data_IF_871568801196
#
_entry.id   IF_871568801196
#
_cell.length_a   1.000
_cell.length_b   1.000
_cell.length_c   1.000
_cell.angle_alpha   90.00
_cell.angle_beta   90.00
_cell.angle_gamma   90.00
#
_symmetry.space_group_name_H-M   'P 1'
#
loop_
_entity.id
_entity.type
_entity.pdbx_description
1 polymer ?
#
# COMPACT_ATOMS: atom_id res chain seq x y z
N UNK A 1 -93.24 33.99 -1.79
CA UNK A 1 -92.39 32.61 -1.11
C UNK A 1 -91.36 32.71 -1.91
N UNK A 2 -90.43 32.66 -1.07
CA UNK A 2 -89.06 31.75 0.04
C UNK A 2 -88.46 30.82 -0.92
N UNK A 3 -87.20 30.45 -0.99
CA UNK A 3 -86.00 30.88 -0.14
C UNK A 3 -84.84 30.73 -1.09
N UNK A 4 -83.61 32.02 -1.29
CA UNK A 4 -82.52 31.40 -0.19
C UNK A 4 -81.74 30.22 0.06
N UNK A 5 -80.56 30.36 -0.37
CA UNK A 5 -79.51 29.24 -0.15
C UNK A 5 -78.07 29.68 -0.87
N UNK A 6 -77.40 29.91 0.06
CA UNK A 6 -76.05 30.30 -0.08
C UNK A 6 -74.91 29.65 0.40
N UNK A 7 -73.62 28.96 -0.37
CA UNK A 7 -73.25 27.88 -0.48
C UNK A 7 -71.74 28.37 -0.15
N UNK A 8 -71.26 28.79 1.46
CA UNK A 8 -69.77 28.97 1.83
C UNK A 8 -69.23 27.98 1.27
N UNK A 9 -67.91 28.75 0.20
CA UNK A 9 -66.57 27.91 0.12
C UNK A 9 -65.80 27.92 1.40
N UNK A 10 -65.43 27.36 2.24
CA UNK A 10 -64.66 26.85 3.13
C UNK A 10 -63.46 26.26 2.55
N UNK A 11 -62.09 27.15 2.83
CA UNK A 11 -60.67 26.55 2.35
C UNK A 11 -60.41 25.29 3.15
N UNK A 12 -60.02 23.85 2.90
CA UNK A 12 -59.86 23.02 3.90
C UNK A 12 -58.36 22.57 3.47
N UNK A 13 -57.54 23.86 3.59
CA UNK A 13 -56.12 23.38 3.32
C UNK A 13 -55.45 21.91 4.31
N UNK A 14 -56.23 21.02 3.76
CA UNK A 14 -55.43 19.69 5.11
C UNK A 14 -53.85 19.25 4.02
N UNK A 15 -52.98 19.74 4.59
CA UNK A 15 -51.56 19.55 4.47
C UNK A 15 -51.67 17.83 5.15
N UNK A 16 -51.75 17.05 4.34
CA UNK A 16 -51.33 15.37 4.37
C UNK A 16 -50.20 15.37 5.13
N UNK A 17 -49.91 15.29 6.49
CA UNK A 17 -48.70 14.82 7.15
C UNK A 17 -48.01 13.64 5.84
N UNK A 18 -47.11 14.47 5.39
CA UNK A 18 -45.81 13.10 4.30
C UNK A 18 -46.02 12.15 4.73
N UNK A 19 -45.22 10.91 4.00
CA UNK A 19 -44.73 9.54 4.76
C UNK A 19 -43.32 9.97 5.04
N UNK A 20 -42.61 11.14 4.65
CA UNK A 20 -41.09 11.08 4.72
C UNK A 20 -40.61 11.50 6.85
N UNK A 21 -41.83 11.38 7.34
CA UNK A 21 -41.74 11.58 8.89
C UNK A 21 -41.28 10.24 8.90
N UNK A 22 -41.76 9.33 9.06
CA UNK A 22 -41.86 7.92 9.06
C UNK A 22 -41.01 7.10 8.74
N UNK A 23 -40.66 7.67 7.66
CA UNK A 23 -39.17 7.09 6.91
C UNK A 23 -37.85 6.97 7.63
N UNK A 24 -37.57 8.62 7.81
CA UNK A 24 -36.72 9.48 8.66
C UNK A 24 -36.59 8.89 10.65
N UNK A 25 -37.61 8.76 10.71
CA UNK A 25 -37.45 7.85 12.22
C UNK A 25 -37.03 7.01 12.39
N UNK A 26 -37.53 5.90 11.39
CA UNK A 26 -37.37 4.54 11.35
C UNK A 26 -35.43 4.19 10.80
N UNK A 27 -35.00 5.19 10.21
CA UNK A 27 -33.78 5.55 9.43
C UNK A 27 -33.10 5.96 11.02
N UNK A 28 -33.34 6.97 11.94
CA UNK A 28 -32.69 7.49 13.05
C UNK A 28 -33.16 6.24 13.76
N UNK A 29 -33.82 5.83 14.60
CA UNK A 29 -34.30 4.27 15.34
C UNK A 29 -33.04 3.21 15.06
N UNK A 30 -33.02 3.31 13.66
CA UNK A 30 -31.96 2.01 12.53
C UNK A 30 -29.91 2.39 13.38
N UNK A 31 -30.10 3.35 12.81
CA UNK A 31 -28.96 4.08 12.83
C UNK A 31 -28.59 4.20 14.41
N UNK A 32 -29.31 4.89 15.76
CA UNK A 32 -29.08 4.78 16.71
C UNK A 32 -28.85 3.03 17.48
N UNK A 33 -29.77 2.10 17.20
CA UNK A 33 -29.36 1.24 17.49
C UNK A 33 -28.33 -0.07 16.80
N UNK A 34 -27.66 0.38 15.44
CA UNK A 34 -26.48 -0.32 14.67
C UNK A 34 -25.18 0.49 15.79
N UNK A 35 -25.40 1.52 16.55
CA UNK A 35 -24.63 2.36 17.36
C UNK A 35 -24.22 1.93 18.56
N UNK A 36 -25.48 1.79 19.22
CA UNK A 36 -25.49 0.95 20.28
C UNK A 36 -24.73 -0.41 20.93
N UNK A 37 -25.34 -1.33 19.24
CA UNK A 37 -24.45 -2.52 19.25
C UNK A 37 -23.10 -2.28 19.45
N UNK A 38 -22.51 -1.89 18.62
CA UNK A 38 -21.00 -1.24 18.79
C UNK A 38 -20.53 -0.86 20.02
N UNK A 39 -21.37 0.01 20.61
CA UNK A 39 -21.51 0.69 22.55
C UNK A 39 -20.75 -0.34 23.00
N UNK A 40 -21.84 -1.46 23.01
CA UNK A 40 -22.13 -3.14 23.55
C UNK A 40 -20.68 -3.84 23.87
N UNK A 41 -20.54 -4.15 22.30
CA UNK A 41 -19.07 -4.23 22.09
C UNK A 41 -18.13 -3.90 22.64
N UNK A 42 -18.26 -2.63 22.60
CA UNK A 42 -16.81 -2.20 23.23
C UNK A 42 -16.83 -2.09 24.77
N UNK A 43 -18.26 -2.04 25.33
CA UNK A 43 -17.85 -2.37 27.11
C UNK A 43 -17.84 -3.90 27.17
N UNK A 44 -18.25 -4.72 26.44
CA UNK A 44 -17.72 -5.99 26.51
C UNK A 44 -16.18 -6.21 26.75
N UNK A 45 -15.16 -5.37 25.94
CA UNK A 45 -14.22 -5.35 25.61
C UNK A 45 -13.48 -6.05 24.29
N UNK A 46 -14.62 -6.36 23.95
CA UNK A 46 -14.69 -6.76 22.31
C UNK A 46 -14.78 -6.02 21.69
N UNK A 47 -13.72 -5.41 21.38
CA UNK A 47 -12.71 -4.46 20.86
C UNK A 47 -12.75 -4.71 18.94
N UNK A 48 -12.41 -5.86 18.98
CA UNK A 48 -12.03 -6.13 17.49
C UNK A 48 -13.88 -6.13 16.43
N UNK A 49 -15.05 -6.33 17.21
CA UNK A 49 -16.36 -6.68 16.94
C UNK A 49 -17.09 -4.99 16.89
N UNK A 50 -16.89 -4.43 17.54
CA UNK A 50 -16.37 -2.87 18.01
C UNK A 50 -16.30 -2.31 17.16
N UNK A 51 -15.17 -2.37 16.22
CA UNK A 51 -14.40 -1.72 15.47
C UNK A 51 -15.17 -2.29 13.97
N UNK A 52 -15.50 -3.62 14.05
CA UNK A 52 -15.99 -3.86 12.82
C UNK A 52 -17.61 -3.46 12.50
N UNK A 53 -18.24 -3.57 13.96
CA UNK A 53 -19.45 -2.21 13.78
C UNK A 53 -19.24 -0.91 13.41
N UNK A 54 -18.56 -0.33 13.86
CA UNK A 54 -18.11 0.86 13.73
C UNK A 54 -18.13 1.49 12.48
N UNK A 55 -16.52 0.68 11.61
CA UNK A 55 -16.88 0.69 10.33
C UNK A 55 -17.62 0.27 9.24
N UNK A 56 -18.65 -0.58 10.09
CA UNK A 56 -19.63 -0.64 9.01
C UNK A 56 -20.89 0.54 9.31
N UNK A 57 -20.42 0.61 10.13
CA UNK A 57 -21.90 2.06 10.68
C UNK A 57 -21.36 2.97 9.38
N UNK A 58 -20.17 3.74 9.46
CA UNK A 58 -19.81 5.11 9.32
C UNK A 58 -19.58 4.51 7.76
N UNK A 59 -19.44 3.43 6.91
CA UNK A 59 -19.58 3.03 5.99
C UNK A 59 -21.14 3.30 5.18
N UNK A 60 -21.80 2.78 5.96
CA UNK A 60 -23.57 2.60 5.26
C UNK A 60 -24.46 4.13 5.55
N UNK A 61 -23.69 4.82 6.65
CA UNK A 61 -24.04 5.79 7.17
C UNK A 61 -23.36 7.22 7.09
N UNK A 62 -22.69 7.57 5.87
CA UNK A 62 -21.90 8.52 6.11
C UNK A 62 -22.01 10.07 6.59
N UNK A 63 -23.10 10.03 6.46
CA UNK A 63 -23.72 11.80 6.33
C UNK A 63 -25.01 11.68 7.90
N UNK A 64 -24.44 10.48 8.50
CA UNK A 64 -25.11 10.53 9.51
C UNK A 64 -24.99 11.87 10.71
N UNK A 65 -25.85 12.47 11.15
CA UNK A 65 -26.00 12.84 12.48
C UNK A 65 -24.83 12.19 13.67
N UNK A 66 -24.74 11.23 13.77
CA UNK A 66 -24.06 9.95 14.93
C UNK A 66 -22.66 9.68 14.38
N UNK A 67 -22.06 10.06 12.78
CA UNK A 67 -21.20 10.01 12.48
C UNK A 67 -19.74 10.34 13.34
N UNK A 68 -19.85 11.11 13.61
CA UNK A 68 -19.35 12.19 14.83
C UNK A 68 -19.32 10.91 16.43
N UNK A 69 -20.08 10.75 16.58
CA UNK A 69 -19.77 9.82 17.87
C UNK A 69 -19.56 8.45 17.63
N UNK A 70 -19.59 7.66 16.23
CA UNK A 70 -19.53 6.35 15.77
C UNK A 70 -17.91 6.66 15.69
N UNK A 71 -17.38 8.13 14.92
CA UNK A 71 -15.96 7.85 14.79
C UNK A 71 -15.10 8.20 16.24
N UNK A 72 -15.67 8.50 17.21
CA UNK A 72 -15.04 8.82 18.64
C UNK A 72 -15.16 7.33 19.42
N UNK A 73 -16.31 6.54 19.32
CA UNK A 73 -16.03 5.31 19.59
C UNK A 73 -15.29 4.30 18.99
N UNK A 74 -15.30 4.32 17.98
CA UNK A 74 -14.13 3.98 17.02
C UNK A 74 -12.75 4.42 17.58
N UNK A 75 -11.84 5.43 17.24
CA UNK A 75 -10.53 5.77 17.95
C UNK A 75 -10.19 5.02 19.45
N UNK A 76 -11.57 4.70 19.79
CA UNK A 76 -11.38 4.57 21.75
C UNK A 76 -11.71 3.08 21.23
N UNK A 77 -12.08 2.20 20.01
CA UNK A 77 -11.46 0.98 20.36
C UNK A 77 -10.65 0.69 19.64
N UNK A 78 -10.14 1.27 18.96
CA UNK A 78 -9.03 1.31 18.15
C UNK A 78 -7.83 1.69 19.28
N UNK A 79 -8.02 2.54 20.20
CA UNK A 79 -6.79 2.92 21.29
C UNK A 79 -6.76 1.76 22.79
N UNK A 80 -8.02 1.18 22.76
CA UNK A 80 -8.26 0.06 23.49
C UNK A 80 -7.44 -1.50 23.18
N UNK A 81 -7.63 -1.61 21.94
CA UNK A 81 -7.27 -2.74 21.42
C UNK A 81 -5.92 -2.79 21.19
N UNK A 82 -4.93 -1.72 21.08
CA UNK A 82 -3.50 -1.95 20.91
C UNK A 82 -3.45 -0.46 19.36
N UNK A 83 -4.52 -0.62 18.54
CA UNK A 83 -3.74 -0.14 17.13
C UNK A 83 -3.61 1.76 17.90
N UNK A 84 -3.07 2.61 17.86
CA UNK A 84 -2.48 3.08 18.16
C UNK A 84 -2.59 4.11 17.54
N UNK A 85 -1.77 3.87 15.90
CA UNK A 85 -2.20 4.93 14.83
C UNK A 85 -3.12 4.97 14.14
N UNK A 86 -3.66 3.83 14.33
CA UNK A 86 -5.50 3.83 13.86
C UNK A 86 -6.52 4.58 14.42
N UNK A 87 -5.93 4.78 16.20
CA UNK A 87 -7.06 5.69 17.06
C UNK A 87 -6.41 7.32 16.88
N UNK A 88 -5.20 7.34 16.50
CA UNK A 88 -4.64 9.15 16.45
C UNK A 88 -5.87 9.13 15.29
N UNK A 89 -6.03 8.61 13.85
CA UNK A 89 -6.38 8.85 12.76
C UNK A 89 -7.74 9.89 12.98
N UNK A 90 -7.91 8.70 14.19
CA UNK A 90 -10.14 8.57 13.88
C UNK A 90 -9.97 10.06 15.24
N UNK A 91 -9.11 10.22 15.78
CA UNK A 91 -9.27 10.99 16.88
C UNK A 91 -8.80 12.93 16.13
N UNK A 92 -7.60 12.97 15.24
CA UNK A 92 -6.92 13.53 14.17
C UNK A 92 -8.94 14.43 13.23
N UNK A 93 -9.13 13.35 12.72
CA UNK A 93 -10.73 13.35 12.33
C UNK A 93 -11.04 14.90 12.92
N UNK A 94 -11.57 14.04 14.34
CA UNK A 94 -12.68 14.91 14.97
C UNK A 94 -12.13 16.48 16.08
N UNK A 95 -10.50 16.03 15.59
CA UNK A 95 -9.90 17.44 16.25
C UNK A 95 -9.90 18.41 14.95
N UNK A 96 -9.76 18.17 13.68
CA UNK A 96 -9.25 18.55 12.90
C UNK A 96 -10.54 18.71 11.60
N UNK A 97 -11.68 18.54 12.26
CA UNK A 97 -12.98 18.63 11.53
C UNK A 97 -13.59 20.51 11.73
N UNK A 98 -14.22 21.07 10.51
CA UNK A 98 -14.31 22.70 10.65
C UNK A 98 -15.20 22.36 11.54
N UNK A 99 -16.22 21.94 11.83
CA UNK A 99 -17.77 21.85 12.40
C UNK A 99 -17.34 21.85 13.68
N UNK A 100 -17.06 22.43 14.59
CA UNK A 100 -17.79 22.19 16.39
C UNK A 100 -18.18 21.30 16.91
N UNK A 101 -17.51 20.23 17.84
CA UNK A 101 -18.20 19.08 17.89
C UNK A 101 -17.61 19.03 19.28
N UNK A 102 -18.38 18.06 20.25
CA UNK A 102 -18.32 17.81 21.92
C UNK A 102 -17.31 16.93 21.75
N UNK A 103 -16.59 16.49 20.66
CA UNK A 103 -15.35 15.41 21.02
C UNK A 103 -14.18 16.24 20.73
N UNK A 104 -14.15 17.36 20.07
CA UNK A 104 -13.06 18.18 19.31
C UNK A 104 -11.38 18.53 20.61
N UNK A 105 -12.27 18.71 21.44
CA UNK A 105 -11.47 19.16 22.92
C UNK A 105 -10.21 17.97 23.06
N UNK A 106 -11.20 17.12 23.52
CA UNK A 106 -10.75 15.35 24.03
C UNK A 106 -9.71 15.32 23.17
N UNK A 107 -10.81 14.76 22.12
CA UNK A 107 -9.88 14.02 20.50
C UNK A 107 -8.28 14.73 20.49
N UNK A 108 -8.11 16.07 20.51
CA UNK A 108 -6.54 17.05 20.43
C UNK A 108 -5.76 16.60 21.73
N UNK A 109 -6.41 16.30 22.83
CA UNK A 109 -5.65 16.13 23.81
C UNK A 109 -5.19 14.35 23.81
N UNK A 110 -6.00 13.52 23.29
CA UNK A 110 -5.80 12.12 23.23
C UNK A 110 -4.95 11.65 21.61
N UNK A 111 -4.99 12.86 20.57
CA UNK A 111 -3.94 12.53 19.71
C UNK A 111 -2.65 13.14 20.12
N UNK A 112 -2.44 14.18 21.01
CA UNK A 112 -1.06 15.01 21.84
C UNK A 112 -0.39 13.73 22.48
N UNK A 113 -1.61 13.20 23.45
CA UNK A 113 -0.87 12.00 24.21
C UNK A 113 -0.62 10.79 23.63
N UNK A 114 -1.18 10.52 22.69
CA UNK A 114 -0.67 9.03 21.99
C UNK A 114 0.28 9.46 21.05
N UNK A 115 0.87 10.80 20.37
CA UNK A 115 1.42 10.89 19.64
C UNK A 115 2.70 11.02 20.55
N UNK A 116 2.56 11.52 21.54
CA UNK A 116 4.11 11.68 22.67
C UNK A 116 3.83 10.00 22.59
N UNK A 117 3.42 9.11 23.29
CA UNK A 117 3.30 7.90 23.61
C UNK A 117 4.45 7.08 22.27
N UNK A 118 3.65 7.33 21.07
CA UNK A 118 4.35 6.78 19.40
C UNK A 118 5.77 8.00 19.17
N UNK A 119 5.36 8.44 19.68
CA UNK A 119 6.89 9.70 19.65
C UNK A 119 8.46 8.63 20.41
N UNK A 120 7.61 8.25 21.85
CA UNK A 120 8.14 7.25 22.13
C UNK A 120 8.02 5.83 22.33
N UNK A 121 7.49 5.74 21.48
CA UNK A 121 6.79 3.95 21.07
C UNK A 121 6.97 3.83 19.59
N UNK A 122 7.13 4.54 18.69
CA UNK A 122 7.66 4.54 17.26
C UNK A 122 9.15 4.02 17.24
N UNK A 123 10.02 4.51 18.19
CA UNK A 123 11.13 3.91 18.76
C UNK A 123 10.93 2.13 19.11
N UNK A 124 9.33 1.60 19.21
CA UNK A 124 9.49 0.58 19.90
C UNK A 124 7.52 0.16 19.23
N UNK A 125 7.55 0.60 18.03
CA UNK A 125 6.26 -0.43 17.63
C UNK A 125 7.20 -1.77 17.16
N UNK A 126 6.67 -3.10 17.53
CA UNK A 126 7.34 -4.57 17.53
C UNK A 126 8.29 -4.35 16.36
N UNK A 127 9.54 -4.64 16.31
CA UNK A 127 10.23 -4.93 15.21
C UNK A 127 9.76 -5.99 15.36
N UNK A 128 8.56 -6.41 14.38
CA UNK A 128 8.34 -7.71 13.89
C UNK A 128 9.55 -8.60 12.93
N UNK A 129 10.44 -7.53 12.01
CA UNK A 129 11.47 -8.50 11.64
C UNK A 129 12.60 -7.61 11.11
N UNK A 130 13.23 -8.02 9.82
CA UNK A 130 14.16 -7.19 9.85
C UNK A 130 14.34 -7.74 8.33
N UNK A 131 14.64 -6.43 7.60
CA UNK A 131 14.59 -6.33 5.82
C UNK A 131 15.95 -7.09 5.28
N UNK A 132 16.52 -7.59 4.91
CA UNK A 132 17.74 -7.94 4.06
C UNK A 132 18.10 -8.36 3.08
N UNK A 133 18.95 -7.75 2.23
CA UNK A 133 19.62 -7.93 0.73
C UNK A 133 20.31 -9.11 0.96
N UNK A 134 19.55 -10.37 -0.06
CA UNK A 134 20.30 -11.53 -0.22
C UNK A 134 21.85 -11.29 -0.74
N UNK A 135 22.36 -10.35 -0.87
CA UNK A 135 23.99 -10.19 -1.28
C UNK A 135 24.74 -9.95 0.14
N UNK A 136 23.93 -9.05 1.08
CA UNK A 136 24.58 -8.70 2.19
C UNK A 136 24.68 -10.03 2.88
N UNK A 137 23.74 -11.30 3.09
CA UNK A 137 23.29 -12.19 3.72
C UNK A 137 24.21 -12.91 3.13
N UNK A 138 24.70 -13.19 2.11
CA UNK A 138 25.39 -14.66 1.38
C UNK A 138 27.00 -13.80 2.07
N UNK A 139 27.14 -12.96 2.33
CA UNK A 139 28.76 -12.06 2.80
C UNK A 139 28.80 -12.59 4.22
N UNK A 140 27.84 -12.14 5.06
CA UNK A 140 28.11 -12.14 6.50
C UNK A 140 27.01 -12.87 7.15
N UNK A 141 26.31 -13.93 6.66
CA UNK A 141 25.01 -14.60 7.34
C UNK A 141 24.97 -14.60 8.98
N UNK A 142 26.23 -14.64 9.31
CA UNK A 142 26.15 -15.03 11.02
C UNK A 142 26.04 -13.66 11.73
N UNK A 143 26.26 -12.25 11.16
CA UNK A 143 26.12 -10.97 11.68
C UNK A 143 24.65 -10.38 10.86
N UNK A 144 24.02 -11.17 10.52
CA UNK A 144 22.88 -10.45 10.25
C UNK A 144 21.35 -10.73 10.72
N UNK A 145 21.32 -11.63 11.56
CA UNK A 145 20.60 -11.77 12.81
C UNK A 145 21.46 -11.44 14.49
N UNK A 146 21.52 -10.21 14.64
CA UNK A 146 22.00 -9.90 16.12
C UNK A 146 21.45 -11.20 16.98
N UNK A 147 22.60 -11.33 17.59
CA UNK A 147 22.61 -12.08 18.76
C UNK A 147 22.44 -11.79 20.10
N UNK A 148 21.65 -10.43 19.93
CA UNK A 148 21.33 -9.93 21.28
C UNK A 148 20.14 -9.26 21.28
N UNK A 149 19.86 -9.90 22.59
CA UNK A 149 18.42 -9.25 23.32
C UNK A 149 17.44 -7.96 22.99
N UNK A 150 17.79 -7.30 21.80
CA UNK A 150 17.09 -6.19 21.69
C UNK A 150 16.56 -5.75 20.72
N UNK A 151 16.88 -6.62 19.84
CA UNK A 151 15.59 -7.07 18.58
C UNK A 151 15.28 -8.23 18.52
N UNK A 152 13.81 -8.44 19.68
CA UNK A 152 12.98 -9.86 19.14
C UNK A 152 12.69 -9.93 17.65
N UNK A 153 13.52 -9.74 16.47
CA UNK A 153 12.90 -10.41 15.26
C UNK A 153 12.48 -11.61 15.38
N UNK A 154 11.52 -12.02 14.99
CA UNK A 154 10.77 -13.50 14.82
C UNK A 154 10.75 -13.39 13.37
N UNK A 155 11.37 -12.39 12.26
CA UNK A 155 11.10 -12.90 11.01
C UNK A 155 11.97 -12.00 9.93
N UNK A 156 12.42 -12.44 9.01
CA UNK A 156 13.47 -12.13 8.01
C UNK A 156 12.77 -11.98 7.08
N UNK A 157 12.93 -10.46 6.23
CA UNK A 157 12.35 -10.65 5.17
C UNK A 157 13.97 -10.28 3.57
N UNK A 158 13.97 -11.23 3.48
CA UNK A 158 15.29 -11.69 2.58
C UNK A 158 14.88 -11.10 1.12
N UNK A 159 15.63 -9.98 0.74
CA UNK A 159 15.24 -9.73 -0.59
C UNK A 159 16.24 -10.00 -1.62
N UNK A 160 15.39 -10.58 -2.68
CA UNK A 160 16.13 -10.45 -3.83
C UNK A 160 16.75 -9.37 -4.71
N UNK A 161 17.42 -8.84 -4.67
CA UNK A 161 17.62 -7.42 -5.50
C UNK A 161 17.18 -7.78 -7.15
N UNK A 162 17.34 -6.42 -7.69
CA UNK A 162 17.43 -6.38 -9.35
C UNK A 162 18.82 -6.66 -9.64
N UNK A 163 19.32 -7.37 -10.85
CA UNK A 163 20.76 -7.96 -11.10
C UNK A 163 20.61 -6.53 -12.14
N UNK A 164 22.17 -5.73 -11.96
CA UNK A 164 22.34 -4.73 -12.77
C UNK A 164 23.87 -6.06 -13.72
N UNK A 165 23.55 -6.27 -15.12
CA UNK A 165 24.38 -6.81 -15.96
C UNK A 165 24.36 -8.43 -15.28
N UNK A 166 23.58 -9.06 -14.97
CA UNK A 166 23.42 -10.08 -14.84
C UNK A 166 24.22 -10.65 -13.40
N UNK A 167 24.84 -9.87 -11.95
CA UNK A 167 25.84 -9.54 -11.07
C UNK A 167 24.74 -8.92 -10.34
N UNK A 168 24.51 -9.61 -8.75
CA UNK A 168 24.41 -9.12 -8.04
C UNK A 168 24.84 -7.27 -7.37
N UNK A 169 24.43 -6.14 -7.07
CA UNK A 169 25.08 -5.06 -7.12
C UNK A 169 25.81 -4.94 -6.31
N UNK A 170 25.83 -5.51 -4.84
CA UNK A 170 26.71 -5.47 -3.93
C UNK A 170 27.97 -6.46 -3.94
N UNK A 171 27.85 -7.88 -4.41
CA UNK A 171 28.94 -8.49 -4.11
C UNK A 171 29.37 -9.32 -5.53
N UNK A 172 28.92 -9.30 -7.03
CA UNK A 172 29.11 -9.84 -7.88
C UNK A 172 28.87 -11.35 -8.34
N UNK A 173 28.13 -11.95 -6.98
CA UNK A 173 28.06 -13.37 -7.21
C UNK A 173 26.71 -13.24 -7.97
N UNK A 174 26.29 -14.46 -8.69
CA UNK A 174 25.28 -15.17 -9.18
C UNK A 174 24.53 -15.59 -8.18
N UNK A 175 23.23 -14.98 -8.55
CA UNK A 175 21.87 -15.85 -7.91
C UNK A 175 22.06 -17.42 -8.00
N UNK A 176 21.61 -18.53 -7.10
CA UNK A 176 21.95 -19.91 -6.94
C UNK A 176 21.03 -20.10 -6.48
N UNK A 177 20.10 -21.25 -6.41
CA UNK A 177 19.10 -21.69 -5.90
C UNK A 177 19.26 -22.80 -4.69
N UNK A 178 20.64 -22.98 -4.76
CA UNK A 178 21.68 -23.60 -3.65
C UNK A 178 22.13 -22.88 -2.75
N UNK A 179 22.84 -21.50 -3.31
CA UNK A 179 22.88 -20.48 -2.20
C UNK A 179 21.78 -20.00 -1.35
N UNK A 180 20.93 -19.72 -1.78
CA UNK A 180 19.51 -19.37 -1.40
C UNK A 180 18.91 -19.99 -0.40
N UNK A 181 19.20 -21.45 -0.99
CA UNK A 181 18.81 -23.15 -0.28
C UNK A 181 18.85 -23.10 1.00
N UNK A 182 20.54 -22.67 1.36
CA UNK A 182 21.69 -22.68 2.59
C UNK A 182 21.50 -21.29 3.45
N UNK A 183 21.28 -20.33 2.58
CA UNK A 183 21.19 -19.22 3.54
C UNK A 183 19.32 -19.16 4.09
N UNK A 184 18.31 -19.79 3.64
CA UNK A 184 17.30 -19.80 3.92
C UNK A 184 17.09 -21.06 5.29
N UNK A 185 17.91 -21.97 4.80
CA UNK A 185 17.73 -23.11 5.82
C UNK A 185 18.80 -22.52 7.11
N UNK A 186 19.84 -21.80 6.94
CA UNK A 186 20.54 -21.54 8.34
C UNK A 186 19.64 -20.33 8.76
N UNK A 187 18.83 -19.86 8.43
CA UNK A 187 18.21 -18.64 9.08
C UNK A 187 17.28 -19.08 9.92
N UNK A 188 15.94 -20.18 9.09
CA UNK A 188 15.14 -20.67 9.68
C UNK A 188 15.60 -21.78 10.83
N UNK A 189 17.04 -22.01 10.90
CA UNK A 189 17.13 -23.07 12.23
C UNK A 189 17.19 -22.37 13.14
N UNK A 190 17.20 -20.81 13.47
CA UNK A 190 17.44 -19.92 14.02
C UNK A 190 15.98 -19.54 14.63
N UNK A 191 15.04 -20.12 14.04
CA UNK A 191 13.10 -20.23 14.33
C UNK A 191 12.94 -18.77 13.81
N UNK A 192 13.21 -17.97 12.77
CA UNK A 192 12.97 -17.12 12.17
C UNK A 192 12.01 -17.43 11.05
N UNK A 193 11.14 -16.80 10.90
CA UNK A 193 9.93 -16.87 10.10
C UNK A 193 10.72 -16.10 8.72
N UNK A 194 10.92 -16.69 7.63
CA UNK A 194 11.50 -16.23 6.32
C UNK A 194 10.44 -15.84 5.24
N UNK A 195 10.18 -14.67 4.81
CA UNK A 195 9.61 -14.01 3.14
C UNK A 195 10.40 -13.84 2.36
N UNK A 196 10.76 -14.58 1.32
CA UNK A 196 11.19 -14.00 -0.24
C UNK A 196 10.67 -12.63 -0.22
N UNK A 197 11.09 -11.84 -0.81
CA UNK A 197 11.15 -10.61 -1.05
C UNK A 197 11.67 -10.73 -3.02
N UNK A 198 10.60 -10.40 -3.71
CA UNK A 198 11.00 -10.83 -5.20
C UNK A 198 10.64 -9.87 -5.76
N UNK A 199 10.95 -9.17 -6.72
CA UNK A 199 10.65 -8.43 -7.69
C UNK A 199 10.70 -8.80 -9.34
N UNK A 200 9.15 -8.91 -9.68
CA UNK A 200 8.65 -10.15 -10.76
C UNK A 200 10.00 -10.07 -11.94
N UNK A 201 9.71 -8.48 -12.16
CA UNK A 201 10.19 -7.77 -13.51
C UNK A 201 11.89 -7.98 -13.59
N UNK A 202 12.52 -8.34 -12.30
CA UNK A 202 14.24 -8.38 -12.60
C UNK A 202 14.71 -9.81 -12.40
N UNK A 203 13.72 -10.89 -12.14
CA UNK A 203 13.89 -12.67 -12.28
C UNK A 203 14.68 -12.87 -13.86
N UNK A 204 14.24 -12.67 -14.74
CA UNK A 204 14.34 -12.50 -16.11
C UNK A 204 15.86 -12.30 -16.12
N UNK A 205 16.50 -11.33 -15.01
CA UNK A 205 17.74 -11.09 -15.26
C UNK A 205 18.62 -12.33 -14.64
N UNK A 206 18.29 -13.33 -13.94
CA UNK A 206 18.88 -14.29 -13.01
C UNK A 206 18.75 -15.37 -14.33
N UNK A 207 18.14 -15.61 -15.04
CA UNK A 207 18.02 -16.85 -16.37
C UNK A 207 19.19 -16.31 -17.48
N UNK A 208 19.30 -16.78 -17.87
CA UNK A 208 20.28 -16.88 -18.93
C UNK A 208 19.48 -18.06 -19.80
N UNK A 209 18.61 -17.83 -20.72
CA UNK A 209 17.48 -18.74 -21.55
C UNK A 209 17.89 -17.97 -22.81
N UNK A 210 17.77 -18.63 -24.05
CA UNK A 210 17.62 -18.10 -24.99
C UNK A 210 16.23 -17.93 -25.26
N UNK A 211 16.00 -16.50 -26.25
CA UNK A 211 15.18 -15.62 -26.48
C UNK A 211 14.16 -14.66 -25.64
N UNK A 212 14.82 -14.76 -23.83
CA UNK A 212 14.31 -13.85 -23.08
C UNK A 212 13.94 -12.10 -23.53
N UNK A 213 15.31 -12.12 -24.12
CA UNK A 213 15.25 -10.51 -25.03
C UNK A 213 14.40 -9.91 -25.23
N UNK A 214 13.32 -10.88 -26.44
CA UNK A 214 12.33 -10.34 -26.68
C UNK A 214 11.42 -10.30 -25.56
N UNK A 215 11.51 -10.37 -24.51
CA UNK A 215 10.09 -10.68 -23.08
C UNK A 215 10.59 -9.13 -22.65
N UNK A 216 11.63 -8.09 -22.86
CA UNK A 216 11.88 -6.76 -22.37
C UNK A 216 10.90 -6.28 -22.50
N UNK A 217 10.83 -5.42 -21.77
CA UNK A 217 10.21 -4.01 -21.35
C UNK A 217 10.67 -2.94 -22.25
N UNK A 218 9.96 -2.24 -22.54
CA UNK A 218 10.04 -0.61 -23.60
C UNK A 218 10.12 0.63 -22.74
N UNK A 219 11.05 1.73 -22.43
CA UNK A 219 11.07 2.50 -21.99
C UNK A 219 11.42 3.69 -22.53
N UNK A 220 10.39 4.91 -22.23
CA UNK A 220 10.82 5.69 -23.40
C UNK A 220 12.39 6.64 -22.77
N UNK A 221 13.39 7.59 -23.33
CA UNK A 221 14.13 8.35 -22.76
C UNK A 221 14.06 9.19 -23.14
N UNK A 222 13.88 10.63 -21.83
CA UNK A 222 13.24 11.71 -22.76
C UNK A 222 14.44 12.71 -22.91
N UNK A 223 15.44 12.29 -22.51
CA UNK A 223 16.56 13.15 -23.16
C UNK A 223 16.77 12.70 -24.19
N UNK A 224 16.84 11.60 -24.90
CA UNK A 224 17.07 10.97 -26.21
C UNK A 224 15.88 11.36 -26.93
N UNK A 225 15.09 11.49 -26.09
CA UNK A 225 13.66 10.90 -27.24
C UNK A 225 13.24 9.82 -27.71
N UNK A 226 14.05 9.11 -27.22
CA UNK A 226 13.80 7.68 -28.39
C UNK A 226 12.97 6.81 -27.14
N UNK A 227 12.54 5.59 -28.12
CA UNK A 227 12.32 4.35 -27.07
C UNK A 227 13.69 3.17 -27.11
N UNK A 228 13.65 2.95 -25.64
CA UNK A 228 15.08 2.06 -25.48
C UNK A 228 14.64 0.79 -24.46
N UNK A 229 15.11 -0.43 -25.13
CA UNK A 229 14.87 -1.55 -24.53
C UNK A 229 14.86 -1.55 -22.72
N UNK A 230 14.03 -1.52 -21.89
CA UNK A 230 14.33 -1.51 -20.82
C UNK A 230 15.13 -2.58 -19.77
N UNK A 231 15.51 -3.22 -18.96
CA UNK A 231 16.63 -3.93 -18.83
C UNK A 231 15.76 -4.97 -17.84
N UNK A 232 14.27 -4.59 -17.46
CA UNK A 232 13.70 -5.42 -17.10
C UNK A 232 12.39 -5.73 -17.69
N UNK A 233 11.78 -6.89 -17.74
CA UNK A 233 10.75 -8.12 -18.38
C UNK A 233 9.34 -7.00 -17.60
N UNK A 234 8.74 -7.35 -19.40
CA UNK A 234 7.41 -7.26 -19.40
C UNK A 234 6.14 -8.63 -18.79
N UNK A 235 5.59 -8.39 -18.10
CA UNK A 235 4.30 -9.09 -17.45
C UNK A 235 3.56 -9.95 -18.24
N UNK A 236 3.47 -8.81 -19.96
CA UNK A 236 2.10 -9.30 -20.73
C UNK A 236 2.81 -10.55 -21.36
N UNK A 237 4.30 -10.90 -21.56
CA UNK A 237 4.58 -12.21 -22.25
C UNK A 237 4.27 -13.63 -21.51
N UNK A 238 3.49 -14.54 -22.40
CA UNK A 238 2.29 -15.60 -21.26
C UNK A 238 4.69 -16.63 -21.19
N UNK A 239 5.04 -16.94 -22.08
CA UNK A 239 6.63 -17.14 -21.97
C UNK A 239 7.16 -16.69 -20.63
N UNK A 240 7.12 -15.47 -20.45
CA UNK A 240 7.55 -14.99 -19.16
C UNK A 240 6.90 -15.09 -17.92
N UNK A 241 5.70 -14.90 -17.62
CA UNK A 241 5.02 -15.66 -16.68
C UNK A 241 5.04 -16.95 -16.54
N UNK A 242 5.15 -18.24 -17.51
CA UNK A 242 5.59 -19.49 -17.07
C UNK A 242 6.81 -19.72 -16.95
N UNK A 243 7.62 -18.71 -17.19
CA UNK A 243 9.01 -19.11 -16.47
C UNK A 243 9.41 -18.46 -15.44
N UNK A 244 8.31 -17.80 -15.22
CA UNK A 244 8.12 -16.62 -13.51
C UNK A 244 6.99 -18.41 -12.56
N UNK A 245 6.62 -18.43 -12.93
CA UNK A 245 5.58 -19.88 -12.34
C UNK A 245 6.99 -21.40 -12.04
N UNK A 246 7.21 -21.56 -13.37
CA UNK A 246 8.69 -22.46 -13.15
C UNK A 246 10.03 -22.16 -11.78
N UNK A 247 10.33 -20.49 -12.16
CA UNK A 247 11.25 -20.15 -11.48
C UNK A 247 10.39 -20.24 -9.41
N UNK A 248 9.69 -19.62 -9.26
CA UNK A 248 9.11 -19.99 -7.93
C UNK A 248 8.62 -21.13 -7.87
N UNK A 249 8.50 -22.45 -8.48
CA UNK A 249 8.10 -24.07 -7.84
C UNK A 249 9.46 -24.64 -7.58
N UNK A 250 10.18 -23.92 -7.91
CA UNK A 250 11.58 -24.39 -7.26
C UNK A 250 11.86 -23.99 -5.74
N UNK A 251 10.97 -22.93 -5.33
CA UNK A 251 11.28 -22.85 -3.81
C UNK A 251 10.18 -23.74 -2.98
N UNK A 252 9.95 -24.78 -3.68
CA UNK A 252 8.77 -25.93 -3.15
C UNK A 252 9.43 -26.06 -1.48
N UNK A 253 10.43 -26.64 -1.70
CA UNK A 253 11.32 -27.67 -0.54
C UNK A 253 12.16 -26.55 0.18
N UNK A 254 12.18 -24.94 -0.03
CA UNK A 254 12.64 -24.12 0.78
C UNK A 254 11.72 -24.21 2.27
N UNK A 255 12.15 -23.88 3.54
CA UNK A 255 11.41 -23.91 4.65
C UNK A 255 10.96 -22.16 4.69
N UNK A 256 10.45 -21.55 3.73
CA UNK A 256 9.63 -20.41 3.88
C UNK A 256 8.34 -20.25 4.21
N UNK A 257 7.95 -19.32 5.23
CA UNK A 257 7.20 -18.69 5.69
C UNK A 257 5.99 -18.09 4.47
N UNK A 258 6.59 -17.26 3.50
CA UNK A 258 5.76 -16.64 2.64
C UNK A 258 6.52 -15.84 1.28
N UNK A 259 5.93 -15.22 0.50
CA UNK A 259 6.76 -14.92 -0.61
C UNK A 259 6.24 -13.37 -0.70
N UNK A 260 7.09 -12.12 -0.56
CA UNK A 260 6.28 -10.98 -1.41
C UNK A 260 6.97 -10.69 -2.07
N UNK A 261 5.68 -10.04 -2.96
CA UNK A 261 5.67 -9.28 -4.34
C UNK A 261 6.22 -8.16 -3.96
N UNK A 262 7.72 -7.60 -4.71
CA UNK A 262 8.46 -6.48 -4.32
C UNK A 262 7.93 -5.44 -5.74
N UNK A 263 7.78 -4.13 -5.78
CA UNK A 263 7.31 -3.13 -6.68
C UNK A 263 8.74 -2.58 -6.93
N UNK A 264 9.98 -2.95 -6.52
CA UNK A 264 11.16 -1.73 -6.63
C UNK A 264 11.68 -1.51 -7.80
N UNK A 265 10.99 -1.86 -8.77
CA UNK A 265 11.08 -1.03 -10.63
C UNK A 265 9.60 -0.86 -11.13
N UNK A 266 8.97 -0.13 -10.95
CA UNK A 266 7.80 0.13 -11.30
C UNK A 266 8.17 0.18 -12.74
N UNK A 267 6.87 -0.03 -13.59
CA UNK A 267 7.01 0.36 -14.87
C UNK A 267 6.97 1.84 -14.78
N UNK A 268 6.51 2.67 -14.35
CA UNK A 268 6.23 3.95 -14.62
C UNK A 268 5.66 4.79 -15.51
N UNK A 269 5.90 6.46 -15.36
CA UNK A 269 5.89 7.00 -16.43
C UNK A 269 6.14 6.70 -17.77
N UNK A 270 7.45 6.45 -18.02
CA UNK A 270 7.82 5.74 -19.04
C UNK A 270 8.33 4.66 -19.73
N UNK A 271 7.88 3.83 -18.89
CA UNK A 271 7.74 2.45 -18.94
C UNK A 271 6.60 1.86 -19.50
N UNK A 272 6.18 0.31 -20.01
CA UNK A 272 5.51 -0.34 -20.54
C UNK A 272 5.22 -0.72 -21.88
N UNK A 273 5.99 0.01 -22.31
CA UNK A 273 5.50 0.09 -24.34
C UNK A 273 6.14 -0.74 -25.02
N UNK A 274 6.21 -1.67 -23.90
CA UNK A 274 6.68 -3.33 -25.64
C UNK A 274 5.79 -3.40 -26.62
N UNK A 275 6.08 -3.73 -27.71
CA UNK A 275 4.79 -3.79 -28.74
C UNK A 275 3.85 -4.71 -28.13
N UNK A 276 3.45 -5.53 -27.79
CA UNK A 276 2.81 -6.28 -27.47
C UNK A 276 1.57 -5.91 -26.76
N UNK A 277 2.23 -5.05 -25.51
CA UNK A 277 1.59 -4.22 -24.42
C UNK A 277 0.87 -3.16 -25.56
N UNK A 278 1.41 -2.40 -26.44
CA UNK A 278 1.05 -1.13 -26.89
C UNK A 278 -0.14 -1.95 -28.14
N UNK A 279 -0.43 -3.23 -28.45
CA UNK A 279 -0.71 -3.66 -29.64
C UNK A 279 -2.25 -4.36 -28.74
N UNK A 280 -1.98 -4.81 -27.46
CA UNK A 280 -3.04 -4.98 -26.70
C UNK A 280 -3.99 -4.13 -26.15
N UNK A 281 -3.33 -2.96 -25.30
CA UNK A 281 -3.92 -2.17 -25.60
C UNK A 281 -4.76 -1.00 -26.20
N UNK A 282 -4.26 -1.08 -27.82
CA UNK A 282 -4.83 -0.70 -29.31
C UNK A 282 -6.03 -1.16 -29.52
N UNK A 283 -6.37 -2.77 -29.07
CA UNK A 283 -7.10 -3.99 -29.15
C UNK A 283 -8.51 -3.46 -28.04
N UNK A 284 -8.05 -3.21 -26.92
CA UNK A 284 -8.82 -3.18 -25.90
C UNK A 284 -9.75 -1.55 -26.19
N UNK A 285 -9.04 -0.41 -26.75
CA UNK A 285 -9.70 1.06 -26.36
C UNK A 285 -10.10 1.46 -28.09
N UNK A 286 -9.62 1.38 -29.13
CA UNK A 286 -9.63 1.19 -30.23
C UNK A 286 -8.44 2.42 -30.61
N UNK A 287 -7.97 2.76 -29.62
CA UNK A 287 -6.92 3.77 -30.08
C UNK A 287 -5.36 3.59 -29.70
N UNK A 288 -4.61 3.88 -30.86
CA UNK A 288 -3.25 3.64 -30.58
C UNK A 288 -2.51 4.30 -29.57
N UNK A 289 -1.37 4.04 -28.95
CA UNK A 289 -0.60 4.69 -27.96
C UNK A 289 0.99 4.88 -28.61
N UNK A 290 1.65 6.31 -28.99
CA UNK A 290 2.62 6.79 -29.43
C UNK A 290 3.49 7.24 -27.80
N UNK A 291 4.33 6.75 -27.48
CA UNK A 291 4.56 7.31 -26.18
C UNK A 291 5.90 8.41 -26.93
N UNK A 292 6.39 8.51 -28.59
CA UNK A 292 7.16 9.37 -28.36
C UNK A 292 6.32 10.69 -29.00
N UNK A 293 5.50 10.15 -29.55
CA UNK A 293 4.02 11.58 -29.74
C UNK A 293 3.46 12.00 -28.66
N UNK A 294 3.28 11.32 -27.04
CA UNK A 294 2.80 11.30 -26.04
C UNK A 294 3.85 12.74 -25.51
N UNK A 295 5.31 12.26 -25.53
CA UNK A 295 6.27 12.91 -24.42
C UNK A 295 7.21 13.50 -25.35
N UNK A 296 7.29 14.39 -26.62
CA UNK A 296 8.01 14.77 -27.06
C UNK A 296 7.71 16.33 -27.36
N UNK A 297 6.30 16.94 -26.54
CA UNK A 297 6.25 17.87 -26.16
C UNK A 297 6.79 18.53 -24.84
N UNK A 298 7.86 19.70 -24.98
CA UNK A 298 8.53 19.80 -23.82
C UNK A 298 7.53 20.29 -22.31
N UNK A 299 6.39 20.76 -23.05
CA UNK A 299 5.21 20.81 -22.04
C UNK A 299 4.77 20.01 -21.05
N UNK A 300 4.92 18.74 -21.77
CA UNK A 300 4.67 17.19 -20.92
C UNK A 300 5.43 16.98 -20.02
N UNK A 301 7.08 17.44 -19.57
CA UNK A 301 8.08 16.58 -18.96
C UNK A 301 8.05 17.43 -17.71
N UNK A 302 7.87 19.26 -18.23
CA UNK A 302 7.94 20.22 -17.22
C UNK A 302 7.32 20.32 -15.72
N UNK A 303 6.04 19.99 -15.69
CA UNK A 303 5.05 20.39 -14.88
C UNK A 303 4.71 19.27 -14.04
N UNK A 304 5.56 18.03 -14.38
CA UNK A 304 4.92 16.69 -13.06
C UNK A 304 5.92 17.25 -11.92
N UNK A 305 6.63 18.03 -11.68
CA UNK A 305 7.79 18.41 -10.69
C UNK A 305 6.45 19.39 -9.82
N UNK A 306 5.53 19.61 -9.83
CA UNK A 306 4.78 20.92 -8.99
C UNK A 306 2.94 20.66 -9.19
N UNK A 307 2.48 19.51 -8.19
CA UNK A 307 0.80 19.38 -8.46
C UNK A 307 0.38 21.07 -7.92
N UNK A 308 -0.59 20.96 -8.90
CA UNK A 308 -1.67 20.50 -9.38
C UNK A 308 -2.09 21.17 -10.89
N UNK A 309 -2.58 20.01 -11.87
CA UNK A 309 -3.07 20.46 -13.11
C UNK A 309 -1.88 19.99 -14.33
N UNK A 310 -1.66 18.61 -14.13
CA UNK A 310 -1.00 17.96 -15.07
C UNK A 310 -2.33 17.64 -16.38
N UNK A 311 -2.45 18.32 -17.46
CA UNK A 311 -3.89 18.00 -18.56
C UNK A 311 -2.93 17.05 -19.78
N UNK A 312 -2.56 15.86 -19.08
CA UNK A 312 -2.38 14.81 -19.64
C UNK A 312 -3.49 13.87 -20.96
N UNK A 313 -3.17 14.03 -21.97
CA UNK A 313 -4.49 13.32 -22.68
C UNK A 313 -5.30 12.20 -22.67
N UNK A 314 -6.32 12.20 -22.88
CA UNK A 314 -7.59 11.46 -22.42
C UNK A 314 -6.56 10.22 -22.65
N UNK A 315 -5.71 9.68 -23.83
CA UNK A 315 -5.25 8.58 -24.22
C UNK A 315 -4.34 8.08 -23.27
N UNK A 316 -3.29 8.89 -22.72
CA UNK A 316 -2.45 9.11 -21.32
C UNK A 316 -3.25 8.37 -20.29
N UNK A 317 -4.19 8.67 -20.08
CA UNK A 317 -4.95 8.17 -18.46
C UNK A 317 -5.94 6.94 -18.97
N UNK A 318 -6.01 6.70 -19.86
CA UNK A 318 -6.31 5.45 -20.69
C UNK A 318 -5.09 4.29 -20.15
N UNK A 319 -4.42 4.95 -20.70
CA UNK A 319 -2.97 3.68 -20.96
C UNK A 319 -2.19 3.98 -19.33
N UNK A 320 -2.26 4.95 -18.65
CA UNK A 320 -1.85 4.84 -16.98
C UNK A 320 -2.60 3.44 -16.31
N UNK A 321 -4.00 3.77 -16.86
CA UNK A 321 -4.82 2.98 -16.04
C UNK A 321 -5.11 1.70 -16.50
N UNK A 322 -5.45 1.04 -17.44
CA UNK A 322 -4.76 -0.28 -18.24
C UNK A 322 -3.62 -0.73 -18.01
N UNK A 323 -2.16 -0.56 -18.17
CA UNK A 323 -1.21 -1.13 -17.75
C UNK A 323 -1.18 -1.15 -16.26
N UNK A 324 -1.61 -0.85 -15.16
CA UNK A 324 -1.77 -0.41 -14.10
C UNK A 324 -2.38 -2.08 -13.56
N UNK A 325 -3.78 -1.81 -14.24
CA UNK A 325 -4.49 -3.42 -14.44
C UNK A 325 -3.74 -4.57 -14.84
N UNK A 326 -3.38 -4.21 -16.34
CA UNK A 326 -2.83 -5.47 -16.53
C UNK A 326 -1.84 -6.34 -15.91
N UNK A 327 -0.35 -5.17 -15.42
CA UNK A 327 0.12 -5.84 -14.11
C UNK A 327 -0.49 -6.47 -13.47
N UNK A 328 -2.12 -5.81 -12.52
CA UNK A 328 -2.52 -6.60 -11.10
C UNK A 328 -3.03 -7.87 -11.72
N UNK A 329 -3.50 -7.83 -12.75
CA UNK A 329 -4.28 -8.93 -13.64
C UNK A 329 -3.22 -10.21 -13.35
N UNK A 330 -1.76 -9.99 -13.98
CA UNK A 330 -1.07 -10.58 -14.33
C UNK A 330 -0.34 -11.33 -12.65
N UNK A 331 -0.56 -10.36 -11.93
CA UNK A 331 0.31 -10.72 -10.61
C UNK A 331 -0.81 -11.84 -9.60
N UNK A 332 -1.77 -11.51 -9.88
CA UNK A 332 -3.13 -12.30 -9.13
C UNK A 332 -3.25 -13.22 -9.52
N UNK A 333 -3.22 -13.90 -11.17
CA UNK A 333 -3.16 -14.52 -12.11
C UNK A 333 -1.88 -15.70 -11.76
N UNK A 334 -0.64 -15.19 -11.32
CA UNK A 334 0.53 -15.66 -10.75
C UNK A 334 0.57 -15.95 -9.61
N UNK A 335 -0.01 -15.32 -8.21
CA UNK A 335 -0.69 -15.89 -7.36
C UNK A 335 -1.45 -16.94 -7.12
N UNK A 336 -2.05 -16.96 -7.83
CA UNK A 336 -2.89 -17.75 -7.82
C UNK A 336 -2.89 -19.39 -7.85
N UNK A 337 -2.03 -19.28 -9.70
CA UNK A 337 -1.15 -20.90 -10.03
C UNK A 337 0.22 -20.89 -9.01
N UNK A 338 0.10 -20.25 -8.01
CA UNK A 338 1.38 -20.30 -7.34
C UNK A 338 1.08 -21.06 -5.66
N UNK A 339 -0.09 -20.63 -5.23
CA UNK A 339 -1.15 -21.15 -4.68
C UNK A 339 -1.28 -22.52 -4.45
N UNK A 340 -1.58 -22.55 -6.08
CA UNK A 340 -1.90 -24.82 -6.15
C UNK A 340 -0.70 -25.38 -5.70
N UNK A 341 0.78 -24.92 -6.04
CA UNK A 341 2.05 -25.30 -6.07
C UNK A 341 2.90 -25.47 -4.87
N UNK A 342 2.37 -24.04 -4.28
CA UNK A 342 2.74 -23.83 -2.33
C UNK A 342 1.64 -23.60 -2.08
N UNK A 343 0.81 -24.22 -1.53
CA UNK A 343 0.20 -23.88 -0.57
C UNK A 343 0.05 -23.60 1.04
N UNK A 344 1.34 -23.47 1.55
CA UNK A 344 1.25 -23.25 2.80
C UNK A 344 2.07 -21.75 2.70
N UNK A 345 2.17 -21.65 2.11
CA UNK A 345 2.95 -19.92 1.70
C UNK A 345 1.91 -18.76 2.07
N UNK A 346 2.08 -17.70 2.71
CA UNK A 346 1.06 -16.33 2.72
C UNK A 346 2.11 -15.63 1.66
N UNK A 347 1.04 -14.69 1.03
CA UNK A 347 1.41 -14.10 -0.08
C UNK A 347 1.22 -12.67 0.60
N UNK A 348 2.01 -11.44 0.22
CA UNK A 348 2.23 -10.68 0.55
C UNK A 348 2.80 -9.96 -0.91
N UNK A 349 2.75 -8.26 -0.66
CA UNK A 349 2.39 -7.39 -1.91
C UNK A 349 3.23 -5.69 -1.06
N UNK A 350 3.93 -5.62 -1.90
CA UNK A 350 4.41 -3.93 -1.63
C UNK A 350 3.59 -2.97 -2.17
N UNK A 351 3.33 -1.84 -1.68
CA UNK A 351 3.06 -0.99 -1.47
C UNK A 351 3.50 0.29 -1.50
N UNK A 352 3.63 1.65 -2.34
CA UNK A 352 4.17 2.56 -2.08
C UNK A 352 3.65 3.71 -1.21
N UNK A 353 4.42 4.27 -0.12
CA UNK A 353 3.47 4.81 0.99
C UNK A 353 2.47 5.82 0.09
N UNK A 354 3.14 6.73 -0.69
CA UNK A 354 3.26 7.70 -1.67
C UNK A 354 1.67 7.11 -2.38
N UNK A 355 1.80 5.81 -3.03
CA UNK A 355 0.60 5.09 -3.92
C UNK A 355 -1.00 5.60 -2.90
N UNK A 356 -0.70 5.19 -1.67
CA UNK A 356 -1.85 4.77 -1.05
C UNK A 356 -2.50 6.71 -0.49
N UNK A 357 -1.42 7.61 -0.33
CA UNK A 357 -1.72 8.81 0.40
C UNK A 357 -2.04 9.35 -1.46
N UNK A 358 -1.74 9.54 -2.17
CA UNK A 358 -1.96 10.14 -3.69
C UNK A 358 -1.82 9.46 -4.91
N UNK A 359 -3.16 8.70 -5.62
CA UNK A 359 -3.69 7.45 -5.93
C UNK A 359 -3.70 7.90 -7.40
N UNK A 360 -3.46 9.51 -7.63
CA UNK A 360 -2.73 9.58 -9.45
C UNK A 360 -1.15 9.53 -9.12
N UNK A 361 -0.60 9.92 -8.17
CA UNK A 361 1.21 9.77 -8.17
C UNK A 361 1.44 7.84 -8.53
N UNK A 362 0.29 7.28 -7.38
CA UNK A 362 0.29 5.86 -7.49
C UNK A 362 0.49 5.69 -9.18
N UNK A 363 -0.54 6.05 -9.80
CA UNK A 363 -1.09 5.17 -10.99
C UNK A 363 0.17 5.75 -12.21
N UNK A 364 0.39 7.19 -12.01
CA UNK A 364 1.67 7.45 -12.75
C UNK A 364 2.93 7.03 -12.87
N UNK A 365 3.60 7.31 -11.50
CA UNK A 365 4.90 6.46 -11.17
C UNK A 365 5.43 5.41 -10.42
N UNK A 366 4.16 4.75 -10.09
CA UNK A 366 4.30 3.25 -9.29
C UNK A 366 3.40 2.54 -10.22
N UNK A 367 2.77 2.35 -11.02
CA UNK A 367 2.19 1.43 -12.01
C UNK A 367 1.14 0.83 -11.16
N UNK A 368 0.42 1.76 -10.31
CA UNK A 368 -0.38 1.21 -8.48
C UNK A 368 -1.36 1.88 -8.15
N UNK A 369 -2.64 0.38 -8.27
CA UNK A 369 -3.77 1.03 -7.82
C UNK A 369 -3.77 0.33 -6.72
N UNK A 370 -3.54 0.73 -5.27
CA UNK A 370 -3.93 0.47 -4.07
C UNK A 370 -4.63 -0.09 -3.52
N UNK A 371 -6.23 0.33 -4.04
CA UNK A 371 -7.59 -0.34 -3.46
C UNK A 371 -7.94 -1.41 -4.76
N UNK A 372 -7.26 -1.58 -6.09
CA UNK A 372 -7.58 -2.79 -6.59
C UNK A 372 -6.62 -4.15 -6.19
N UNK A 373 -5.11 -3.23 -5.61
CA UNK A 373 -4.54 -4.39 -5.32
C UNK A 373 -4.97 -4.89 -3.83
N UNK A 374 -5.51 -4.10 -2.77
CA UNK A 374 -6.41 -4.76 -1.41
C UNK A 374 -7.59 -5.96 -1.52
N UNK A 375 -8.03 -6.27 -3.22
CA UNK A 375 -8.78 -6.92 -3.51
C UNK A 375 -8.24 -8.15 -4.29
N UNK A 376 -7.19 -8.39 -4.37
CA UNK A 376 -6.55 -9.68 -4.73
C UNK A 376 -6.14 -10.68 -3.66
N UNK A 377 -5.81 -11.64 -4.11
CA UNK A 377 -5.50 -13.00 -3.57
C UNK A 377 -4.30 -12.90 -2.35
N UNK A 378 -3.85 -11.45 -1.82
CA UNK A 378 -2.50 -11.45 -1.10
C UNK A 378 -3.20 -11.27 0.57
N UNK A 379 -2.39 -12.01 0.77
CA UNK A 379 -2.58 -12.14 2.78
C UNK A 379 -1.56 -11.10 3.78
N UNK A 380 -0.74 -10.37 3.45
CA UNK A 380 -0.19 -8.89 3.21
C UNK A 380 0.39 -8.30 2.75
N UNK A 381 0.18 -7.16 3.67
CA UNK A 381 0.58 -5.50 2.45
C UNK A 381 1.85 -4.82 3.28
N UNK A 382 2.49 -4.60 2.56
CA UNK A 382 3.70 -4.32 2.75
C UNK A 382 4.00 -2.54 2.65
N UNK A 383 4.01 -1.47 3.47
CA UNK A 383 4.17 -0.05 3.07
C UNK A 383 5.77 0.18 2.97
N UNK A 384 6.05 0.14 1.72
CA UNK A 384 7.63 0.55 1.49
C UNK A 384 7.73 2.23 1.56
N UNK A 385 8.45 2.43 2.52
CA UNK A 385 8.80 4.50 2.77
C UNK A 385 9.76 4.63 1.61
N UNK A 386 9.50 5.40 0.75
CA UNK A 386 10.86 5.88 -0.02
C UNK A 386 11.64 6.76 0.68
N UNK A 387 13.20 6.53 0.23
CA UNK A 387 14.01 7.13 0.50
C UNK A 387 13.70 8.45 -0.61
N UNK A 388 14.21 9.73 0.07
CA UNK A 388 13.98 10.56 -0.62
C UNK A 388 15.27 10.70 -2.12
N UNK A 389 14.66 10.52 -3.02
CA UNK A 389 15.39 10.62 -4.01
C UNK A 389 16.76 11.53 -4.24
N UNK A 390 17.85 10.75 -3.85
CA UNK A 390 19.23 11.81 -4.11
C UNK A 390 19.71 12.50 -5.39
N UNK A 391 19.02 12.01 -6.32
CA UNK A 391 19.06 12.37 -7.91
C UNK A 391 17.95 13.73 -8.18
N UNK A 392 17.12 14.17 -6.70
CA UNK A 392 16.17 15.12 -7.12
C UNK A 392 16.95 16.09 -5.99
N UNK A 393 17.58 15.91 -5.19
CA UNK A 393 17.91 16.87 -4.04
C UNK A 393 19.34 18.61 -4.52
N UNK A 394 19.74 18.02 -5.63
CA UNK A 394 20.24 19.30 -6.45
C UNK A 394 19.91 20.55 -6.23
N UNK A 395 18.77 20.91 -6.27
CA UNK A 395 18.08 22.09 -6.26
C UNK A 395 17.27 22.47 -5.42
N UNK A 396 16.79 22.10 -4.44
CA UNK A 396 15.96 22.92 -3.17
C UNK A 396 17.00 22.99 -1.89
N UNK A 397 17.85 23.82 -1.62
CA UNK A 397 18.83 23.73 -0.43
C UNK A 397 18.06 25.11 0.19
N UNK A 398 16.46 24.62 0.85
CA UNK A 398 15.92 25.56 1.66
C UNK A 398 15.48 24.56 2.81
N UNK A 399 15.96 24.23 3.99
CA UNK A 399 16.01 23.82 4.89
C UNK A 399 14.22 24.26 5.35
N UNK A 400 13.54 22.70 4.97
CA UNK A 400 12.58 21.95 6.25
C UNK A 400 13.11 20.62 6.88
N UNK A 401 12.52 20.50 8.22
CA UNK A 401 13.23 19.55 9.31
C UNK A 401 12.33 18.03 8.22
N UNK A 402 13.18 17.66 7.09
CA UNK A 402 11.99 16.59 6.57
C UNK A 402 12.16 15.05 7.09
N UNK A 403 12.48 14.94 8.23
CA UNK A 403 11.94 14.12 9.18
C UNK A 403 10.61 14.08 9.68
N UNK A 404 9.79 15.23 9.81
CA UNK A 404 8.29 15.53 10.28
C UNK A 404 7.20 15.33 8.92
N UNK A 405 7.80 14.98 7.07
CA UNK A 405 6.97 15.02 6.37
C UNK A 405 6.95 13.43 6.15
N UNK A 406 7.94 12.64 5.82
CA UNK A 406 8.02 11.35 5.87
C UNK A 406 7.11 10.40 7.11
N UNK A 407 7.10 10.84 7.93
CA UNK A 407 6.48 10.09 8.71
C UNK A 407 5.25 10.60 8.86
N UNK A 408 4.55 11.84 8.48
CA UNK A 408 3.65 12.00 8.16
C UNK A 408 2.51 11.22 6.72
N UNK A 409 3.90 11.26 5.80
CA UNK A 409 3.00 10.28 5.00
C UNK A 409 3.22 8.87 4.87
N UNK A 410 4.03 8.45 6.23
CA UNK A 410 3.70 6.86 6.56
C UNK A 410 2.65 6.52 7.26
N UNK A 411 2.51 7.62 8.20
CA UNK A 411 1.18 7.29 9.18
C UNK A 411 -0.16 7.92 8.26
N UNK A 412 -0.22 8.76 7.42
CA UNK A 412 -1.25 8.44 6.69
C UNK A 412 -1.14 7.37 5.69
N UNK A 413 -0.31 7.36 4.93
CA UNK A 413 -0.63 5.96 4.56
C UNK A 413 -1.22 4.53 5.36
N UNK A 414 -1.16 4.17 6.30
CA UNK A 414 -1.55 3.52 7.30
C UNK A 414 -2.42 3.78 7.41
N UNK A 415 -2.49 5.04 8.29
CA UNK A 415 -4.04 5.32 8.52
C UNK A 415 -5.32 4.81 6.94
N UNK A 416 -4.93 5.67 6.14
CA UNK A 416 -5.60 4.88 5.05
C UNK A 416 -6.00 3.72 4.90
N UNK A 417 -5.16 2.54 4.55
CA UNK A 417 -5.12 0.98 4.50
C UNK A 417 -6.03 0.73 5.83
N UNK A 418 -5.59 0.94 7.03
CA UNK A 418 -6.11 0.44 8.37
C UNK A 418 -8.08 1.01 8.05
N UNK A 419 -8.31 1.90 7.66
CA UNK A 419 -10.02 2.41 7.07
C UNK A 419 -10.24 1.64 6.13
N UNK A 420 -9.63 1.25 5.22
CA UNK A 420 -9.86 0.68 4.01
C UNK A 420 -9.91 -0.78 4.31
N UNK A 421 -9.10 -1.25 4.96
CA UNK A 421 -9.05 -3.17 4.99
C UNK A 421 -9.86 -3.71 6.41
N UNK A 422 -10.21 -2.54 7.28
CA UNK A 422 -10.78 -3.48 9.09
C UNK A 422 -9.75 -4.14 9.61
N UNK A 423 -8.47 -4.41 9.11
CA UNK A 423 -7.51 -5.33 9.45
C UNK A 423 -5.83 -4.88 9.97
N UNK A 424 -5.42 -4.40 10.78
CA UNK A 424 -4.57 -3.79 10.91
C UNK A 424 -2.90 -4.93 10.70
N UNK A 425 -3.38 -6.42 11.56
CA UNK A 425 -2.46 -7.15 11.48
C UNK A 425 -1.94 -7.44 9.99
N UNK A 426 -2.80 -7.09 8.91
CA UNK A 426 -2.23 -7.38 7.50
C UNK A 426 -1.58 -6.41 6.97
N UNK A 427 -1.31 -4.81 7.86
CA UNK A 427 -0.43 -4.37 7.18
C UNK A 427 0.94 -4.35 7.73
N UNK A 428 1.67 -3.96 7.25
CA UNK A 428 3.39 -4.07 7.77
C UNK A 428 3.76 -3.23 7.13
N UNK A 429 4.79 -2.24 8.09
CA UNK A 429 5.62 -1.29 7.00
C UNK A 429 7.01 -1.16 6.91
N UNK A 430 7.53 -1.17 5.84
CA UNK A 430 9.00 -1.16 5.61
C UNK A 430 10.15 -0.15 5.57
N UNK A 431 10.87 0.08 6.62
CA UNK A 431 11.67 1.50 6.78
C UNK A 431 12.90 0.89 5.96
N UNK A 432 13.19 1.50 5.19
CA UNK A 432 15.08 1.37 4.44
C UNK A 432 16.37 1.75 5.64
N UNK A 433 17.29 1.15 5.65
CA UNK A 433 18.47 0.54 6.35
C UNK A 433 18.59 2.18 6.82
N UNK A 434 19.00 3.54 5.85
CA UNK A 434 19.54 4.15 6.04
C UNK A 434 18.19 5.54 7.35
N UNK A 435 16.66 4.86 6.74
CA UNK A 435 15.84 5.65 7.56
C UNK A 435 15.65 4.77 9.18
N UNK A 436 16.17 3.54 9.42
CA UNK A 436 16.13 2.49 10.07
C UNK A 436 17.29 2.69 11.43
N UNK A 437 18.78 3.33 10.82
CA UNK A 437 19.59 3.22 11.05
C UNK A 437 19.95 5.08 11.81
N UNK A 438 18.81 6.17 11.51
CA UNK A 438 18.29 7.18 12.44
C UNK A 438 17.32 7.12 13.40
N UNK A 439 16.77 6.04 13.59
CA UNK A 439 15.60 5.45 14.36
C UNK A 439 15.97 4.85 15.71
N UNK A 440 17.27 3.89 15.53
CA UNK A 440 17.74 2.98 16.70
C UNK A 440 18.32 3.92 17.32
N UNK A 441 18.36 4.30 18.53
CA UNK A 441 18.55 5.49 19.41
C UNK A 441 20.25 4.17 20.34
N UNK A 442 20.12 3.21 20.05
CA UNK A 442 21.46 2.76 20.44
C UNK A 442 21.68 1.25 19.82
N UNK A 443 22.64 1.76 18.74
CA UNK A 443 22.90 0.02 17.81
C UNK A 443 23.06 0.37 16.17
N UNK A 444 24.38 0.14 15.98
CA UNK A 444 24.38 0.35 14.64
C UNK A 444 24.25 -1.32 13.68
N UNK A 445 22.97 -0.71 12.81
CA UNK A 445 22.54 -1.81 12.21
C UNK A 445 23.58 -2.20 11.29
N UNK A 446 24.32 -3.17 10.64
CA UNK A 446 25.07 -3.73 9.62
C UNK A 446 24.48 -2.84 8.19
N UNK A 447 24.96 -2.34 7.22
CA UNK A 447 24.62 -1.93 6.14
C UNK A 447 23.61 -2.97 5.46
N UNK A 448 22.62 -2.40 4.84
CA UNK A 448 21.57 -2.83 4.23
C UNK A 448 20.62 -3.47 4.87
N UNK A 449 20.61 -3.53 5.82
CA UNK A 449 19.42 -4.05 6.95
C UNK A 449 18.61 -2.75 7.26
N UNK A 450 17.30 -3.16 6.18
CA UNK A 450 16.42 -2.53 6.73
C UNK A 450 15.13 -2.92 8.03
N UNK A 451 14.09 -2.09 8.54
CA UNK A 451 13.09 -2.60 9.50
C UNK A 451 11.73 -3.13 9.12
N UNK A 452 11.18 -3.56 9.84
CA UNK A 452 9.61 -4.23 9.46
C UNK A 452 9.06 -3.95 10.97
N UNK A 453 7.95 -3.31 10.81
CA UNK A 453 6.89 -3.12 12.15
C UNK A 453 5.71 -3.48 11.89
N UNK A 454 4.94 -3.84 12.67
CA UNK A 454 3.91 -4.65 12.80
C UNK A 454 2.90 -3.59 13.12
N UNK A 455 1.74 -2.75 12.80
CA UNK A 455 0.64 -2.17 13.60
C UNK A 455 -0.28 -2.95 14.28
N UNK A 456 -0.07 -3.95 14.91
CA UNK A 456 -0.86 -4.88 16.14
C UNK A 456 -1.00 -3.98 16.91
N UNK A 457 0.08 -3.23 17.53
CA UNK A 457 0.27 -2.79 19.02
C UNK A 457 0.60 -1.35 19.57
#
# INVERSE_FOLDING_TARGET
MVALSALLFMSGCLRSAGPDLGVEALRDQTEKRSLQQAEIAFLRADYSTAVSLLNRFLRTHPQSSRSLEARWWLARAYQKAGYLSSAIVQYRFLADTRTENVYQTDARSRVAQLERRLGKSMAHGSIKGILVSFGAVTAAVDSVIPSSTDIEASMVLLDVPCLVDGKLQDNGQQLSFDAMHSVVQHLHARGAAIYLGVTPRCLGQVARQRGMEDWKDWTYDPQSRTLRRSPYYSLHFEGYRAFLVDWFAQLRDFPLTGLVIRNAVPAGLYGGFNPLAVQLFAREFGVGFDPVLMFDDDRTVLQTHSEPGVHLPVVFWKWAGWKTRERLRSLRDLVQTLRVHLPHLEFGVTLQSRSITNPVRGLIHFTEDWVDVTRGPFDRFLIAIEEPDSTLVHQTAQSSPQGSSERNDEMAAVAKMVEHLGKPGKIWTILPDRIGQARMQSGILPQGIGLIYDHRR
#
